data_IF_509632518136
#
_entry.id   IF_509632518136
#
_cell.length_a   1.000
_cell.length_b   1.000
_cell.length_c   1.000
_cell.angle_alpha   90.00
_cell.angle_beta   90.00
_cell.angle_gamma   90.00
#
_symmetry.space_group_name_H-M   'P 1'
#
loop_
_entity.id
_entity.type
_entity.pdbx_description
1 polymer ?
#
# COMPACT_ATOMS: atom_id res chain seq x y z
N UNK A 1 24.77 2.42 -7.55
CA UNK A 1 24.67 1.13 -6.74
C UNK A 1 23.58 1.70 -5.68
N UNK A 2 23.37 2.54 -5.26
CA UNK A 2 22.09 3.41 -4.04
C UNK A 2 21.16 2.86 -4.57
N UNK A 3 20.75 3.44 -6.03
CA UNK A 3 19.51 3.91 -6.66
C UNK A 3 19.07 2.34 -6.42
N UNK A 4 19.55 1.46 -7.17
CA UNK A 4 19.50 0.03 -7.46
C UNK A 4 18.57 -0.71 -6.22
N UNK A 5 19.85 -0.22 -4.98
CA UNK A 5 18.55 -0.93 -3.73
C UNK A 5 17.43 -0.28 -3.15
N UNK A 6 17.09 1.01 -3.75
CA UNK A 6 16.46 1.48 -3.36
C UNK A 6 15.42 1.27 -4.60
N UNK A 7 15.07 0.96 -5.42
CA UNK A 7 14.56 0.10 -6.83
C UNK A 7 14.04 -1.45 -6.39
N UNK A 8 15.14 -1.93 -5.68
CA UNK A 8 14.42 -3.64 -5.05
C UNK A 8 13.53 -3.53 -3.74
N UNK A 9 13.69 -2.75 -3.11
CA UNK A 9 13.30 -2.50 -1.73
C UNK A 9 11.59 -1.74 -2.07
N UNK A 10 11.57 -0.90 -3.12
CA UNK A 10 10.08 -0.47 -3.63
C UNK A 10 9.79 -1.10 -4.66
N UNK A 11 10.47 -1.89 -5.69
CA UNK A 11 9.26 -2.70 -7.01
C UNK A 11 9.34 -4.45 -5.79
N UNK A 12 10.14 -4.30 -5.38
CA UNK A 12 9.54 -6.48 -4.75
C UNK A 12 8.78 -6.36 -3.89
N UNK A 13 8.27 -5.54 -2.76
CA UNK A 13 7.41 -5.07 -1.87
C UNK A 13 6.13 -5.04 -2.95
N UNK A 14 6.10 -4.33 -3.62
CA UNK A 14 5.18 -3.51 -4.63
C UNK A 14 4.20 -4.91 -5.20
N UNK A 15 5.84 -5.60 -6.41
CA UNK A 15 4.89 -6.99 -6.77
C UNK A 15 4.39 -8.13 -5.90
N UNK A 16 4.84 -8.45 -4.85
CA UNK A 16 4.26 -9.30 -3.75
C UNK A 16 3.13 -8.93 -3.56
N UNK A 17 2.20 -7.60 -3.06
CA UNK A 17 1.67 -7.33 -2.20
C UNK A 17 0.65 -7.86 -3.61
N UNK A 18 0.87 -7.62 -4.77
CA UNK A 18 -0.18 -7.42 -6.20
C UNK A 18 -0.25 -8.27 -6.70
N UNK A 19 0.89 -10.08 -6.37
CA UNK A 19 0.64 -10.83 -6.61
C UNK A 19 -0.36 -11.39 -5.28
N UNK A 20 -0.02 -11.03 -4.51
CA UNK A 20 -1.19 -12.16 -2.92
C UNK A 20 -2.21 -11.04 -3.07
N UNK A 21 -2.55 -10.16 -3.09
CA UNK A 21 -3.74 -9.44 -3.25
C UNK A 21 -4.88 -9.97 -4.21
N UNK A 22 -3.94 -9.78 -5.58
CA UNK A 22 -4.86 -10.55 -6.42
C UNK A 22 -5.20 -12.20 -6.68
N UNK A 23 -3.51 -12.61 -6.44
CA UNK A 23 -3.93 -14.37 -6.23
C UNK A 23 -4.67 -14.61 -4.88
N UNK A 24 -4.30 -14.37 -3.59
CA UNK A 24 -4.78 -15.28 -2.55
C UNK A 24 -6.22 -14.61 -2.09
N UNK A 25 -6.35 -12.82 -2.16
CA UNK A 25 -7.35 -12.29 -1.86
C UNK A 25 -8.29 -11.93 -2.73
N UNK A 26 -8.63 -12.43 -4.08
CA UNK A 26 -9.32 -12.07 -5.46
C UNK A 26 -9.91 -10.59 -5.36
N UNK A 27 -9.03 -10.10 -4.96
CA UNK A 27 -8.92 -8.34 -4.99
C UNK A 27 -9.22 -7.95 -6.45
N UNK A 28 -10.25 -7.08 -6.25
CA UNK A 28 -10.43 -6.11 -7.82
C UNK A 28 -9.30 -5.26 -7.87
N UNK A 29 -8.79 -5.12 -9.42
CA UNK A 29 -7.56 -4.45 -9.69
C UNK A 29 -7.36 -3.01 -8.96
N UNK A 30 -8.69 -2.07 -8.64
CA UNK A 30 -8.88 -0.86 -8.36
C UNK A 30 -8.88 -1.45 -7.31
N UNK A 31 -9.22 -2.15 -5.99
CA UNK A 31 -9.10 -2.07 -4.60
C UNK A 31 -7.49 -2.35 -4.07
N UNK A 32 -7.07 -2.95 -5.01
CA UNK A 32 -5.53 -3.87 -4.77
C UNK A 32 -4.89 -1.94 -5.26
N UNK A 33 -5.19 -1.43 -6.32
CA UNK A 33 -4.21 0.03 -6.21
C UNK A 33 -4.52 0.64 -5.15
N UNK A 34 -5.95 1.09 -4.68
CA UNK A 34 -6.31 1.89 -3.19
C UNK A 34 -5.15 1.43 -2.57
N UNK A 35 -5.53 -0.11 -1.87
CA UNK A 35 -4.66 -0.34 -1.02
C UNK A 35 -3.27 -0.30 -0.57
N UNK A 36 -2.27 -0.62 -2.37
CA UNK A 36 -0.79 0.18 -2.07
C UNK A 36 -0.90 1.65 -2.35
N UNK A 37 -1.84 2.28 -2.71
CA UNK A 37 -1.43 3.67 -2.39
C UNK A 37 -1.85 4.09 -1.17
N UNK A 38 -2.52 3.57 -0.36
CA UNK A 38 -2.83 3.82 0.96
C UNK A 38 -1.51 3.26 1.95
N UNK A 39 -1.56 2.35 2.17
CA UNK A 39 0.10 1.58 2.42
C UNK A 39 1.44 2.09 2.28
N UNK A 40 1.95 2.69 0.48
CA UNK A 40 2.61 3.93 0.52
C UNK A 40 2.69 5.06 0.25
N UNK A 41 1.33 5.71 0.91
CA UNK A 41 0.66 7.07 1.72
C UNK A 41 1.11 8.02 0.43
N UNK A 42 0.81 7.41 -0.74
CA UNK A 42 1.16 7.98 -2.01
C UNK A 42 -0.77 8.97 -2.37
N UNK A 43 -0.94 10.08 -2.51
CA UNK A 43 -2.04 10.46 -2.89
C UNK A 43 -1.79 10.44 -4.68
N UNK A 44 -0.95 10.75 -5.33
CA UNK A 44 -1.11 10.74 -6.90
C UNK A 44 -1.31 9.27 -7.27
N UNK A 45 -1.04 7.89 -6.93
CA UNK A 45 -1.63 7.10 -6.89
C UNK A 45 -2.87 6.52 -6.73
N UNK A 46 -3.69 7.18 -5.35
CA UNK A 46 -5.01 7.04 -5.45
C UNK A 46 -5.34 7.89 -6.36
N UNK A 47 -5.42 9.11 -6.72
CA UNK A 47 -5.65 10.18 -7.74
C UNK A 47 -5.71 9.06 -9.05
N UNK A 48 -4.98 8.47 -9.44
CA UNK A 48 -4.87 7.85 -11.11
C UNK A 48 -5.34 6.66 -10.96
N UNK A 49 -5.48 6.06 -9.59
CA UNK A 49 -6.80 5.03 -9.84
C UNK A 49 -8.00 5.11 -9.56
N UNK A 50 -8.57 6.33 -9.29
CA UNK A 50 -9.84 6.92 -9.21
C UNK A 50 -10.15 7.49 -10.51
N UNK A 51 -9.50 8.21 -10.59
CA UNK A 51 -9.24 8.64 -12.75
C UNK A 51 -9.58 7.64 -13.63
N UNK A 52 -8.55 6.08 -13.49
CA UNK A 52 -8.83 5.01 -14.23
C UNK A 52 -10.07 3.75 -13.64
N UNK A 53 -10.40 3.93 -12.93
CA UNK A 53 -11.80 3.13 -11.75
C UNK A 53 -12.96 3.32 -12.11
N UNK A 54 -13.74 5.13 -12.48
CA UNK A 54 -14.44 5.24 -12.26
C UNK A 54 -15.67 5.61 -11.51
N UNK A 55 -14.99 4.45 -10.49
CA UNK A 55 -15.69 3.86 -9.05
C UNK A 55 -15.26 4.40 -8.04
N UNK A 56 -15.82 4.11 -6.75
CA UNK A 56 -15.24 4.89 -5.60
C UNK A 56 -14.55 3.63 -4.41
N UNK A 57 -13.99 1.95 -5.04
CA UNK A 57 -13.51 1.56 -4.51
C UNK A 57 -11.83 1.98 -4.04
N UNK A 58 -11.29 2.19 -5.01
CA UNK A 58 -10.15 2.89 -4.70
C UNK A 58 -9.85 3.43 -3.36
N UNK A 59 -11.03 4.46 -3.31
CA UNK A 59 -10.94 6.04 -2.86
C UNK A 59 -11.31 5.11 -0.99
N UNK A 60 -12.24 4.14 -1.15
CA UNK A 60 -12.24 3.46 0.51
C UNK A 60 -11.34 2.48 0.42
N UNK A 61 -10.84 1.06 -0.44
CA UNK A 61 -9.51 0.80 0.30
C UNK A 61 -8.35 1.94 0.83
N UNK A 62 -8.27 2.65 0.30
CA UNK A 62 -6.92 4.02 0.43
C UNK A 62 -7.61 4.68 2.40
N UNK A 63 -8.54 4.68 2.36
CA UNK A 63 -9.32 5.34 3.75
C UNK A 63 -8.95 4.43 4.28
N UNK A 64 -9.33 2.81 4.39
CA UNK A 64 -9.38 1.65 5.23
C UNK A 64 -7.74 1.22 5.64
N UNK A 65 -6.94 1.58 4.75
CA UNK A 65 -5.42 1.28 5.17
C UNK A 65 -4.47 2.33 5.52
N UNK A 66 -4.55 3.28 5.34
CA UNK A 66 -4.31 4.74 5.79
C UNK A 66 -4.03 4.89 7.19
N UNK A 67 -5.42 4.84 8.02
CA UNK A 67 -5.21 4.80 9.74
C UNK A 67 -4.71 3.57 10.17
N UNK A 68 -5.08 2.63 9.52
CA UNK A 68 -4.27 0.84 9.80
C UNK A 68 -2.57 1.15 9.68
N UNK A 69 -2.13 1.44 8.83
CA UNK A 69 -0.63 1.56 8.53
C UNK A 69 -0.13 2.49 9.44
N UNK A 70 -0.76 4.13 9.59
CA UNK A 70 -0.27 4.74 10.88
C UNK A 70 -0.47 4.53 11.95
N UNK A 71 -1.34 3.25 12.31
CA UNK A 71 -1.59 2.69 13.54
C UNK A 71 -0.28 1.37 13.56
N UNK A 72 -0.34 0.69 13.17
CA UNK A 72 0.42 -0.36 12.41
C UNK A 72 2.27 0.35 12.52
N UNK A 73 2.98 1.47 12.24
CA UNK A 73 3.92 2.09 12.21
C UNK A 73 3.91 2.49 13.47
N UNK A 74 3.05 3.30 14.29
CA UNK A 74 3.36 3.68 15.52
C UNK A 74 3.73 2.45 16.59
N UNK A 75 2.90 1.22 16.53
CA UNK A 75 3.09 0.08 17.39
C UNK A 75 4.11 -0.88 17.00
N UNK A 76 4.58 -0.60 15.94
CA UNK A 76 6.06 -1.00 15.44
C UNK A 76 7.46 0.02 15.57
N UNK A 77 6.93 1.26 15.74
CA UNK A 77 7.93 2.18 16.46
C UNK A 77 8.06 1.88 18.14
N UNK A 78 6.92 2.05 19.19
CA UNK A 78 7.28 1.04 20.47
C UNK A 78 7.31 -0.26 20.86
N UNK A 79 7.12 -1.10 19.55
CA UNK A 79 7.83 -2.43 20.35
C UNK A 79 9.32 -2.33 20.15
N UNK A 80 9.66 -1.34 18.76
CA UNK A 80 11.58 -1.19 18.60
C UNK A 80 12.01 -0.13 19.30
N UNK A 81 11.24 0.35 20.66
CA UNK A 81 12.16 1.14 21.47
C UNK A 81 11.48 0.53 23.11
N UNK A 82 10.93 -0.37 22.60
CA UNK A 82 10.49 -1.64 24.07
C UNK A 82 11.75 -2.90 24.19
N UNK A 83 12.02 -3.14 23.14
CA UNK A 83 13.12 -4.62 23.14
C UNK A 83 13.81 -4.10 22.19
N UNK A 84 14.18 -2.72 21.98
CA UNK A 84 15.77 -2.27 21.28
C UNK A 84 16.63 -1.45 22.27
#
# INVERSE_FOLDING_TARGET
MWIIYGVIITIFPLLIVGIIGRWYYKLNYFTLIGLLAGSTTDPPALAYSNASSGNDLPSVSYATVYPLTMFLRVLMAQLLIMFG
#
